data_IF_693681704309
#
_entry.id   IF_693681704309
#
_cell.length_a   1.000
_cell.length_b   1.000
_cell.length_c   1.000
_cell.angle_alpha   90.00
_cell.angle_beta   90.00
_cell.angle_gamma   90.00
#
_symmetry.space_group_name_H-M   'P 1'
#
loop_
_entity.id
_entity.type
_entity.pdbx_description
1 polymer ?
#
# COMPACT_ATOMS: atom_id res chain seq x y z
N UNK A 1 -11.88 9.80 -28.20
CA UNK A 1 -11.78 8.08 -26.97
C UNK A 1 -10.93 7.46 -28.00
N UNK A 2 -9.65 7.28 -27.19
CA UNK A 2 -8.66 6.05 -27.76
C UNK A 2 -8.94 4.57 -26.52
N UNK A 3 -9.87 3.81 -27.06
CA UNK A 3 -9.65 2.07 -26.74
C UNK A 3 -8.46 2.05 -27.21
N UNK A 4 -6.93 2.08 -27.14
CA UNK A 4 -6.02 1.18 -27.43
C UNK A 4 -6.58 -0.38 -27.26
N UNK A 5 -6.90 -0.90 -27.97
CA UNK A 5 -6.50 -2.05 -28.14
C UNK A 5 -5.21 -2.57 -28.97
N UNK A 6 -4.21 -2.26 -28.73
CA UNK A 6 -2.64 -3.07 -29.29
C UNK A 6 -3.52 -4.43 -29.97
N UNK A 7 -4.43 -4.45 -31.51
CA UNK A 7 -4.24 -5.56 -32.25
C UNK A 7 -5.08 -5.06 -33.04
N UNK A 8 -4.78 -5.18 -34.41
CA UNK A 8 -5.50 -4.76 -35.31
C UNK A 8 -7.41 -5.61 -35.27
N UNK A 9 -7.64 -5.67 -34.77
CA UNK A 9 -9.13 -6.43 -34.64
C UNK A 9 -9.94 -5.32 -34.43
N UNK A 10 -11.11 -5.08 -35.33
CA UNK A 10 -12.32 -4.01 -35.55
C UNK A 10 -13.33 -4.63 -34.52
N UNK A 11 -13.07 -4.06 -33.21
CA UNK A 11 -14.65 -4.05 -32.52
C UNK A 11 -15.45 -3.45 -32.46
N UNK A 12 -16.50 -3.88 -32.41
CA UNK A 12 -18.00 -2.93 -32.81
C UNK A 12 -18.77 -3.37 -30.95
N UNK A 13 -18.85 -1.80 -30.84
CA UNK A 13 -19.71 -1.72 -29.90
C UNK A 13 -21.04 -1.31 -30.25
N UNK A 14 -22.31 -1.70 -29.64
CA UNK A 14 -23.73 -1.93 -29.73
C UNK A 14 -24.10 -0.74 -28.56
N UNK A 15 -22.91 -0.45 -27.40
CA UNK A 15 -23.28 0.50 -26.51
C UNK A 15 -23.50 1.65 -26.58
N UNK A 16 -25.13 1.88 -26.24
CA UNK A 16 -25.89 3.44 -26.50
C UNK A 16 -25.60 4.30 -25.65
N UNK A 17 -24.74 4.08 -24.13
CA UNK A 17 -24.57 5.16 -23.28
C UNK A 17 -23.14 5.48 -23.27
N UNK A 18 -22.63 6.61 -23.62
CA UNK A 18 -21.23 6.69 -23.38
C UNK A 18 -20.58 6.70 -21.84
N UNK A 19 -19.36 5.89 -21.75
CA UNK A 19 -18.71 5.64 -20.41
C UNK A 19 -18.40 7.54 -19.94
N UNK A 20 -18.99 7.77 -18.66
CA UNK A 20 -18.52 8.95 -18.28
C UNK A 20 -17.26 8.59 -17.50
N UNK A 21 -16.75 7.42 -17.20
CA UNK A 21 -15.81 7.54 -16.29
C UNK A 21 -14.62 6.61 -16.70
N UNK A 22 -13.56 6.12 -16.85
CA UNK A 22 -12.55 6.10 -17.24
C UNK A 22 -12.16 4.63 -16.40
N UNK A 23 -11.86 3.05 -17.06
CA UNK A 23 -11.83 2.33 -15.89
C UNK A 23 -10.62 2.11 -14.90
N UNK A 24 -10.94 2.15 -13.79
CA UNK A 24 -9.95 2.71 -12.66
C UNK A 24 -8.29 1.83 -12.53
N UNK A 25 -7.20 2.60 -12.19
CA UNK A 25 -6.25 0.89 -11.66
C UNK A 25 -6.72 0.18 -11.66
N UNK A 26 -6.85 -1.14 -11.89
CA UNK A 26 -7.12 -2.54 -11.05
C UNK A 26 -5.88 -2.93 -10.07
N UNK A 27 -5.00 -2.21 -9.55
CA UNK A 27 -3.68 -2.84 -9.14
C UNK A 27 -3.72 -1.47 -7.59
N UNK A 28 -4.64 -0.36 -7.86
CA UNK A 28 -4.46 0.63 -7.06
C UNK A 28 -5.02 0.08 -5.63
N UNK A 29 -5.45 -0.29 -5.47
CA UNK A 29 -5.78 -0.82 -3.84
C UNK A 29 -4.70 -1.92 -3.16
N UNK A 30 -4.04 -2.58 -3.92
CA UNK A 30 -3.19 -3.41 -3.69
C UNK A 30 -1.73 -2.47 -3.44
N UNK A 31 -1.38 -1.94 -4.38
CA UNK A 31 -0.42 -1.13 -4.29
C UNK A 31 -0.39 -0.39 -2.96
N UNK A 32 -1.50 0.79 -3.07
CA UNK A 32 -1.63 1.68 -1.63
C UNK A 32 -1.27 0.91 -0.49
N UNK A 33 -2.13 -0.31 -0.20
CA UNK A 33 -2.44 -0.74 1.08
C UNK A 33 -0.97 -1.43 1.35
N UNK A 34 0.25 -1.86 0.80
CA UNK A 34 1.37 -2.25 0.69
C UNK A 34 1.92 -0.91 1.10
N UNK A 35 2.23 -0.23 0.31
CA UNK A 35 2.88 1.61 0.21
C UNK A 35 2.56 2.24 2.17
N UNK A 36 1.15 1.80 2.20
CA UNK A 36 0.54 2.30 3.41
C UNK A 36 1.01 1.55 4.85
N UNK A 37 1.07 0.44 4.72
CA UNK A 37 1.61 -0.40 5.62
C UNK A 37 3.34 -0.57 6.01
N UNK A 38 3.80 -0.11 4.87
CA UNK A 38 5.38 0.32 4.84
C UNK A 38 5.95 1.41 5.15
N UNK A 39 5.78 2.15 4.27
CA UNK A 39 5.87 4.02 4.79
C UNK A 39 7.44 3.89 3.82
N UNK A 40 7.61 3.21 2.87
CA UNK A 40 9.20 3.11 2.37
C UNK A 40 9.69 4.48 2.47
N UNK A 41 9.04 5.03 1.61
CA UNK A 41 9.13 6.62 1.08
C UNK A 41 9.49 7.79 2.17
N UNK A 42 9.00 7.04 3.22
CA UNK A 42 8.81 8.32 4.27
C UNK A 42 10.35 7.78 5.76
N UNK A 43 10.81 9.05 5.79
CA UNK A 43 12.29 8.45 7.03
C UNK A 43 11.56 8.53 8.29
N UNK A 44 12.15 7.56 8.62
CA UNK A 44 11.68 7.21 10.01
C UNK A 44 11.28 8.14 11.23
N UNK A 45 12.03 9.23 11.27
CA UNK A 45 11.58 9.42 12.22
C UNK A 45 9.95 10.52 12.09
N UNK A 46 9.42 10.37 10.36
CA UNK A 46 8.19 11.21 10.16
C UNK A 46 6.87 9.94 10.10
N UNK A 47 7.26 8.71 10.38
CA UNK A 47 6.53 7.56 9.88
C UNK A 47 5.22 7.74 11.23
N UNK A 48 3.59 7.16 10.92
CA UNK A 48 2.56 7.48 11.60
C UNK A 48 2.84 6.20 11.63
N UNK A 49 1.54 6.19 13.21
CA UNK A 49 1.55 5.22 13.69
C UNK A 49 0.98 3.92 13.35
N UNK A 50 0.97 3.21 12.17
CA UNK A 50 0.41 2.61 11.81
C UNK A 50 0.94 1.61 10.89
N UNK A 51 0.06 0.27 10.44
CA UNK A 51 1.51 -0.69 9.74
C UNK A 51 2.48 -1.17 10.33
N UNK A 52 3.24 -1.30 9.56
CA UNK A 52 4.61 -1.98 10.41
C UNK A 52 4.93 -1.06 11.28
N UNK A 53 4.92 0.12 11.84
CA UNK A 53 5.53 1.64 12.47
C UNK A 53 5.03 0.82 13.88
N UNK A 54 3.15 0.74 13.61
CA UNK A 54 2.46 -0.03 14.74
C UNK A 54 2.72 -1.14 14.99
N UNK A 55 3.00 -2.01 14.74
CA UNK A 55 3.49 -3.42 14.82
C UNK A 55 4.91 -3.13 16.17
N UNK A 56 5.48 -2.67 15.17
CA UNK A 56 7.09 -2.18 16.21
C UNK A 56 6.35 -1.90 17.63
N UNK A 57 5.79 -0.69 17.50
CA UNK A 57 5.18 -0.01 18.82
C UNK A 57 4.80 -0.50 19.84
N UNK A 58 4.10 -1.57 19.66
CA UNK A 58 2.99 -2.70 20.20
C UNK A 58 3.38 -3.58 21.01
N UNK A 59 5.01 -4.39 20.15
CA UNK A 59 5.68 -5.36 20.46
C UNK A 59 6.65 -5.21 21.27
N UNK A 60 7.20 -3.77 21.28
CA UNK A 60 8.51 -3.54 21.69
C UNK A 60 8.21 -2.59 23.19
N UNK A 61 8.92 -2.24 24.14
CA UNK A 61 10.16 -3.15 24.12
C UNK A 61 10.00 -4.64 24.66
N UNK A 62 10.82 -5.54 24.68
CA UNK A 62 10.95 -6.51 25.27
C UNK A 62 11.81 -7.42 26.23
N UNK A 63 11.64 -8.37 27.08
CA UNK A 63 12.61 -8.06 28.86
C UNK A 63 12.50 -9.61 28.36
N UNK A 64 13.42 -9.92 29.18
CA UNK A 64 14.40 -11.42 29.34
C UNK A 64 13.09 -11.43 30.89
N UNK A 65 12.79 -13.26 30.85
CA UNK A 65 12.29 -13.16 32.30
C UNK A 65 12.77 -13.24 33.48
N UNK A 66 13.56 -12.59 33.79
CA UNK A 66 14.99 -12.07 34.88
C UNK A 66 15.13 -10.47 34.94
N UNK A 67 14.25 -9.92 34.07
CA UNK A 67 13.91 -8.46 33.85
C UNK A 67 15.40 -7.38 33.65
N UNK A 68 16.56 -8.40 33.53
CA UNK A 68 17.98 -8.20 33.23
C UNK A 68 18.72 -7.31 31.65
N UNK A 69 17.69 -8.06 30.55
CA UNK A 69 18.04 -7.26 29.06
C UNK A 69 16.44 -6.67 28.70
N UNK A 70 16.35 -5.66 28.25
CA UNK A 70 16.00 -4.84 27.49
C UNK A 70 16.23 -4.53 26.00
N UNK A 71 15.31 -5.06 25.17
CA UNK A 71 15.23 -4.55 23.97
C UNK A 71 14.62 -3.41 23.42
N UNK A 72 14.85 -2.72 22.66
CA UNK A 72 14.09 -1.79 22.27
C UNK A 72 13.98 -1.35 20.52
N UNK A 73 12.50 -1.70 20.27
CA UNK A 73 12.81 -0.75 18.96
C UNK A 73 13.62 0.82 18.52
N UNK A 74 14.36 0.95 17.72
CA UNK A 74 14.84 2.14 17.52
C UNK A 74 13.98 2.90 16.46
N UNK A 75 14.41 2.14 14.92
CA UNK A 75 14.04 2.76 13.74
C UNK A 75 13.98 1.56 13.23
N UNK A 76 13.09 1.81 11.98
CA UNK A 76 12.91 0.82 10.27
C UNK A 76 13.04 1.61 8.88
#
# INVERSE_FOLDING_TARGET
MKNQSNGSNSRISFGRIPSVIDTPDLLNVQIDSFNKFLQADVPPHRRKKHGLQQVFEMNFPITDARENFLLEFAEY
#
